data_IF_855333577533
#
_entry.id   IF_855333577533
#
_cell.length_a   1.000
_cell.length_b   1.000
_cell.length_c   1.000
_cell.angle_alpha   90.00
_cell.angle_beta   90.00
_cell.angle_gamma   90.00
#
_symmetry.space_group_name_H-M   'P 1'
#
loop_
_entity.id
_entity.type
_entity.pdbx_description
1 polymer ?
#
# COMPACT_ATOMS: atom_id res chain seq x y z
N UNK A 1 6.97 -19.23 16.98
CA UNK A 1 7.16 -18.10 17.47
C UNK A 1 6.59 -16.85 17.24
N UNK A 2 5.61 -16.20 18.60
CA UNK A 2 4.73 -15.10 18.28
C UNK A 2 6.30 -14.22 18.41
N UNK A 3 5.99 -13.07 17.02
CA UNK A 3 6.52 -12.36 17.17
C UNK A 3 6.49 -11.30 18.43
N UNK A 4 7.59 -10.38 19.11
CA UNK A 4 7.21 -9.76 19.74
C UNK A 4 5.75 -8.45 19.44
N UNK A 5 4.79 -8.38 20.56
CA UNK A 5 4.22 -7.59 19.82
C UNK A 5 4.24 -6.08 19.23
N UNK A 6 5.66 -5.51 19.76
CA UNK A 6 6.11 -4.16 19.24
C UNK A 6 6.63 -4.35 17.40
N UNK A 7 7.34 -5.67 17.09
CA UNK A 7 7.75 -5.59 15.91
C UNK A 7 6.31 -6.19 14.88
N UNK A 8 5.45 -6.17 15.56
CA UNK A 8 3.71 -6.71 14.63
C UNK A 8 3.42 -5.17 14.73
N UNK A 9 3.31 -4.19 15.68
CA UNK A 9 3.13 -3.24 15.48
C UNK A 9 4.01 -2.21 14.54
N UNK A 10 5.09 -2.61 14.36
CA UNK A 10 6.35 -1.78 13.83
C UNK A 10 5.99 -2.14 12.18
N UNK A 11 5.51 -3.36 11.91
CA UNK A 11 5.14 -4.27 10.64
C UNK A 11 3.94 -3.41 10.25
N UNK A 12 2.96 -2.99 10.68
CA UNK A 12 1.84 -2.55 10.28
C UNK A 12 1.59 -0.77 10.22
N UNK A 13 2.63 -0.26 10.62
CA UNK A 13 3.34 0.94 10.56
C UNK A 13 3.67 1.46 9.12
N UNK A 14 4.81 0.19 9.28
CA UNK A 14 5.28 0.11 7.91
C UNK A 14 4.69 0.02 6.39
N UNK A 15 3.96 -1.22 6.52
CA UNK A 15 2.58 -0.82 5.55
C UNK A 15 1.87 0.08 5.60
N UNK A 16 1.69 1.14 6.71
CA UNK A 16 0.67 2.41 6.75
C UNK A 16 1.51 3.33 6.08
N UNK A 17 3.33 3.09 5.88
CA UNK A 17 4.04 4.14 5.27
C UNK A 17 3.94 3.58 3.82
N UNK A 18 4.25 2.03 3.16
CA UNK A 18 4.20 1.91 2.30
C UNK A 18 2.50 2.04 1.38
N UNK A 19 1.64 2.58 2.08
CA UNK A 19 0.47 2.93 1.82
C UNK A 19 0.63 4.41 1.08
N UNK A 20 0.98 5.15 1.93
CA UNK A 20 1.67 6.83 1.87
C UNK A 20 2.52 6.99 0.76
N UNK A 21 3.81 5.91 0.56
CA UNK A 21 4.51 5.88 -0.07
C UNK A 21 3.89 6.00 -1.87
N UNK A 22 2.73 4.81 -2.07
CA UNK A 22 1.90 4.44 -3.13
C UNK A 22 1.29 5.71 -3.19
N UNK A 23 0.76 6.59 -2.50
CA UNK A 23 0.13 7.97 -2.76
C UNK A 23 0.99 9.12 -3.52
N UNK A 24 1.83 8.94 -3.02
CA UNK A 24 2.91 10.19 -3.27
C UNK A 24 3.71 9.10 -4.95
N UNK A 25 3.92 8.12 -5.09
CA UNK A 25 4.15 7.96 -6.14
C UNK A 25 3.08 8.13 -7.27
N UNK A 26 1.77 8.00 -6.99
CA UNK A 26 0.83 8.17 -8.02
C UNK A 26 0.92 9.61 -8.18
N UNK A 27 0.89 10.86 -7.11
CA UNK A 27 1.06 12.26 -7.20
C UNK A 27 3.03 12.79 -8.18
N UNK A 28 3.95 12.31 -8.28
CA UNK A 28 5.01 12.48 -8.55
C UNK A 28 4.46 11.95 -10.36
N UNK A 29 3.89 10.26 -10.42
CA UNK A 29 3.25 10.25 -11.80
C UNK A 29 2.32 10.87 -12.57
N UNK A 30 1.47 12.00 -11.87
CA UNK A 30 0.09 12.04 -12.45
C UNK A 30 0.71 13.88 -12.48
N UNK A 31 2.09 14.21 -11.59
CA UNK A 31 2.87 15.54 -11.92
C UNK A 31 3.32 15.24 -13.39
N UNK A 32 4.03 14.27 -13.37
CA UNK A 32 5.22 13.83 -14.78
C UNK A 32 4.08 13.53 -16.38
N UNK A 33 2.49 13.12 -16.31
CA UNK A 33 1.81 13.11 -17.49
C UNK A 33 0.86 14.21 -17.39
N UNK A 34 0.26 14.67 -16.49
CA UNK A 34 -0.39 15.97 -16.74
C UNK A 34 -0.50 16.89 -16.44
N UNK A 35 1.00 17.07 -14.97
CA UNK A 35 1.12 18.33 -13.90
C UNK A 35 0.14 18.54 -12.82
N UNK A 36 0.18 19.93 -12.81
CA UNK A 36 -0.19 19.99 -10.71
C UNK A 36 -1.69 19.51 -11.24
N UNK A 37 -2.70 19.42 -11.59
CA UNK A 37 -4.01 18.84 -11.29
C UNK A 37 -3.69 17.81 -11.41
N UNK A 38 -2.89 16.82 -12.34
CA UNK A 38 -3.12 15.25 -12.17
C UNK A 38 -2.46 14.78 -11.15
N UNK A 39 -1.19 15.41 -10.68
CA UNK A 39 -0.42 15.06 -9.44
C UNK A 39 -1.55 15.41 -7.76
N UNK A 40 -2.60 15.97 -7.92
CA UNK A 40 -3.03 16.06 -6.91
C UNK A 40 -4.31 15.24 -6.94
N UNK A 41 -5.37 14.75 -8.11
CA UNK A 41 -6.22 13.78 -8.71
C UNK A 41 -5.58 12.46 -8.58
N UNK A 42 -4.72 11.95 -8.26
CA UNK A 42 -3.89 10.84 -8.69
C UNK A 42 -3.52 10.23 -7.26
N UNK A 43 -3.14 10.77 -5.89
CA UNK A 43 -3.30 10.20 -4.93
C UNK A 43 -4.66 10.45 -4.28
N UNK A 44 -5.98 10.97 -4.42
CA UNK A 44 -7.12 11.07 -4.64
C UNK A 44 -8.14 9.56 -4.90
N UNK A 45 -7.75 9.31 -6.57
CA UNK A 45 -7.96 8.22 -6.91
C UNK A 45 -7.46 7.14 -6.32
N UNK A 46 -6.16 6.73 -5.73
CA UNK A 46 -5.84 5.96 -5.26
C UNK A 46 -6.07 5.51 -3.67
N UNK A 47 -6.27 6.92 -2.92
CA UNK A 47 -7.41 6.36 -1.67
C UNK A 47 -9.02 6.32 -1.80
N UNK A 48 -9.35 6.34 -3.08
CA UNK A 48 -10.42 6.17 -3.38
C UNK A 48 -10.66 4.68 -3.45
N UNK A 49 -9.82 4.31 -4.81
CA UNK A 49 -9.57 2.63 -4.95
C UNK A 49 -9.04 1.61 -3.48
N UNK A 50 -8.11 2.38 -3.21
CA UNK A 50 -7.88 1.68 -1.93
C UNK A 50 -9.12 1.46 -0.53
N UNK A 51 -9.61 2.32 0.02
CA UNK A 51 -10.92 2.59 0.55
C UNK A 51 -11.81 1.41 0.15
N UNK A 52 -12.17 2.05 -1.22
CA UNK A 52 -13.66 0.78 -1.43
C UNK A 52 -13.33 -0.77 -1.83
N UNK A 53 -11.91 -1.62 -2.21
CA UNK A 53 -12.27 -2.24 -2.38
C UNK A 53 -10.51 -2.76 -1.66
N UNK A 54 -9.57 -2.08 -1.15
CA UNK A 54 -8.28 -3.44 -0.05
C UNK A 54 -8.64 -2.57 1.38
N UNK A 55 -8.94 -1.95 1.56
CA UNK A 55 -9.32 -1.76 3.20
C UNK A 55 -9.85 -2.47 4.14
N UNK A 56 -9.57 -3.01 5.02
CA UNK A 56 -10.58 -4.32 5.96
C UNK A 56 -12.16 -3.56 5.62
N UNK A 57 -12.05 -2.25 6.03
CA UNK A 57 -14.17 -2.19 5.47
C UNK A 57 -14.62 -1.58 4.20
N UNK A 58 -13.80 -2.36 3.53
CA UNK A 58 -13.68 -1.95 2.11
C UNK A 58 -15.50 -2.50 1.44
N UNK A 59 -16.46 -1.86 0.84
CA UNK A 59 -17.11 -2.32 0.51
C UNK A 59 -17.34 -2.65 0.03
N UNK A 60 -16.14 -3.52 -1.18
CA UNK A 60 -16.04 -4.16 -1.98
C UNK A 60 -14.88 -5.14 -1.87
N UNK A 61 -14.57 -4.98 -1.16
CA UNK A 61 -13.59 -6.03 -0.74
C UNK A 61 -13.65 -7.47 -0.48
N UNK A 62 -12.95 -8.07 -0.52
CA UNK A 62 -12.82 -10.12 -0.58
C UNK A 62 -11.31 -10.84 -0.64
N UNK A 63 -11.50 -11.75 -0.20
CA UNK A 63 -10.41 -12.86 -0.37
C UNK A 63 -9.69 -12.74 -1.43
N UNK A 64 -10.34 -12.46 -2.77
CA UNK A 64 -9.18 -12.34 -3.88
C UNK A 64 -9.12 -10.78 -4.46
N UNK A 65 -10.50 -9.95 -4.45
CA UNK A 65 -10.45 -8.22 -4.46
C UNK A 65 -9.24 -7.43 -3.94
N UNK A 66 -8.99 -7.86 -2.68
CA UNK A 66 -8.81 -6.96 -1.57
C UNK A 66 -6.36 -7.48 -2.52
N UNK A 67 -6.34 -8.23 -2.31
CA UNK A 67 -4.56 -8.80 -2.41
C UNK A 67 -4.79 -8.88 -4.19
N UNK A 68 -5.63 -8.61 -5.23
CA UNK A 68 -5.10 -7.97 -6.46
C UNK A 68 -5.66 -6.22 -6.49
N UNK A 69 -5.90 -5.90 -5.82
CA UNK A 69 -6.48 -4.28 -5.76
C UNK A 69 -4.94 -3.98 -5.08
N UNK A 70 -4.57 -4.65 -4.12
CA UNK A 70 -2.72 -4.17 -3.51
C UNK A 70 -1.87 -4.20 -5.05
N UNK A 71 -2.06 -5.62 -5.33
CA UNK A 71 -1.00 -5.72 -6.50
C UNK A 71 -1.06 -4.60 -7.33
N UNK A 72 -2.05 -4.59 -7.76
CA UNK A 72 -2.64 -3.37 -8.95
C UNK A 72 -2.05 -1.79 -8.80
N UNK A 73 -2.52 -1.55 -7.57
CA UNK A 73 -1.84 -0.01 -6.54
C UNK A 73 0.03 -0.29 -6.86
N UNK A 74 0.30 -0.96 -5.90
CA UNK A 74 1.79 -0.87 -5.96
C UNK A 74 2.16 -1.12 -6.78
N UNK A 75 2.15 -2.21 -8.04
CA UNK A 75 2.34 -2.30 -9.19
C UNK A 75 2.25 -1.17 -9.93
N UNK A 76 1.31 -0.43 -10.09
CA UNK A 76 0.65 1.03 -11.04
C UNK A 76 1.54 2.18 -10.26
N UNK A 77 1.84 1.95 -8.95
CA UNK A 77 3.01 3.44 -8.35
C UNK A 77 4.64 2.34 -9.05
N UNK A 78 4.85 1.90 -8.57
CA UNK A 78 6.25 1.01 -9.08
C UNK A 78 6.02 1.62 -10.49
N UNK A 79 5.54 1.46 -11.47
CA UNK A 79 5.56 1.55 -13.10
C UNK A 79 5.38 2.94 -13.20
N UNK A 80 4.91 3.69 -12.78
CA UNK A 80 4.75 5.19 -12.96
C UNK A 80 5.67 5.95 -12.24
N UNK A 81 6.20 5.33 -11.01
CA UNK A 81 7.66 5.83 -10.55
C UNK A 81 8.58 6.23 -12.17
N UNK A 82 8.84 4.52 -12.64
CA UNK A 82 9.64 4.19 -13.49
C UNK A 82 9.41 5.07 -14.90
N UNK A 83 8.26 5.28 -15.19
CA UNK A 83 7.77 5.96 -16.06
C UNK A 83 8.19 7.80 -15.95
N UNK A 84 8.56 7.92 -14.72
CA UNK A 84 8.35 9.46 -15.01
C UNK A 84 10.23 9.34 -14.52
N UNK A 85 10.79 8.64 -14.60
CA UNK A 85 12.71 8.76 -15.03
C UNK A 85 12.98 8.37 -13.78
N UNK A 86 12.25 8.35 -12.37
CA UNK A 86 13.22 7.55 -10.94
C UNK A 86 13.09 5.98 -10.51
N UNK A 87 14.23 5.36 -11.59
CA UNK A 87 13.93 3.85 -11.34
C UNK A 87 14.65 3.19 -10.28
N UNK A 88 15.41 3.88 -9.49
CA UNK A 88 16.30 3.76 -8.37
C UNK A 88 14.91 4.09 -7.53
N UNK A 89 14.03 4.91 -7.28
CA UNK A 89 12.95 4.39 -6.25
C UNK A 89 11.95 3.77 -6.71
N UNK A 90 11.64 3.74 -7.93
CA UNK A 90 10.74 2.69 -8.41
C UNK A 90 11.14 1.37 -7.87
N UNK A 91 12.58 0.80 -7.77
CA UNK A 91 12.83 -0.30 -7.58
C UNK A 91 12.77 -0.41 -6.06
N UNK A 92 12.89 0.44 -5.20
CA UNK A 92 13.23 0.90 -3.87
C UNK A 92 12.08 0.49 -3.33
N UNK A 93 11.04 1.08 -3.71
CA UNK A 93 9.07 1.18 -3.27
C UNK A 93 8.88 0.01 -3.54
N UNK A 94 9.30 -0.75 -4.74
CA UNK A 94 8.92 -2.12 -5.01
C UNK A 94 9.63 -3.35 -4.00
N UNK A 95 10.52 -3.47 -4.05
CA UNK A 95 11.68 -4.14 -2.81
C UNK A 95 10.77 -3.91 -1.44
N UNK A 96 10.60 -2.84 -0.71
CA UNK A 96 10.04 -2.25 0.08
C UNK A 96 8.67 -2.28 0.32
N UNK A 97 7.78 -2.54 -0.64
CA UNK A 97 5.95 -3.13 -0.29
C UNK A 97 6.45 -4.58 -0.85
N UNK A 98 7.19 -4.95 -1.45
CA UNK A 98 6.92 -6.51 -1.05
C UNK A 98 7.78 -7.43 0.29
N UNK A 99 8.57 -6.47 0.73
CA UNK A 99 9.04 -6.98 1.98
C UNK A 99 7.90 -6.58 3.16
N UNK A 100 7.41 -5.67 3.49
CA UNK A 100 6.67 -5.15 4.19
C UNK A 100 5.18 -5.85 4.59
N UNK A 101 4.77 -6.31 3.10
CA UNK A 101 3.51 -6.74 2.75
C UNK A 101 4.36 -8.50 3.09
N UNK A 102 5.45 -9.40 2.83
CA UNK A 102 5.62 -10.11 3.30
C UNK A 102 5.34 -10.34 4.70
N UNK A 103 6.21 -9.42 5.01
CA UNK A 103 6.29 -9.41 6.56
C UNK A 103 5.07 -9.38 7.36
N UNK A 104 3.65 -8.88 6.92
CA UNK A 104 2.39 -8.54 7.18
C UNK A 104 1.69 -10.29 7.27
N UNK A 105 2.20 -10.81 5.97
CA UNK A 105 1.31 -12.30 6.22
C UNK A 105 2.05 -13.17 7.48
N UNK A 106 2.87 -12.99 8.26
CA UNK A 106 3.84 -13.63 8.92
C UNK A 106 2.22 -13.96 10.11
N UNK A 107 2.34 -15.03 10.60
CA UNK A 107 1.00 -15.22 11.61
C UNK A 107 1.45 -14.46 12.95
N UNK A 108 2.47 -13.97 13.71
CA UNK A 108 2.59 -13.45 15.02
C UNK A 108 2.10 -11.37 14.42
N UNK A 109 1.58 -11.13 13.23
CA UNK A 109 1.39 -10.02 13.10
C UNK A 109 0.04 -10.02 12.03
N UNK A 110 -0.65 -11.19 11.45
CA UNK A 110 -1.95 -11.19 11.19
C UNK A 110 -2.38 -11.23 12.48
N UNK A 111 -2.13 -11.94 13.71
CA UNK A 111 -2.93 -12.61 14.76
C UNK A 111 -3.39 -11.23 15.57
N UNK A 112 -2.52 -9.75 15.43
CA UNK A 112 -2.48 -8.68 16.16
C UNK A 112 -4.28 -7.54 15.36
N UNK A 113 -3.60 -8.10 13.90
CA UNK A 113 -4.93 -7.31 13.08
C UNK A 113 -6.27 -7.96 13.30
N UNK A 114 -6.31 -9.34 13.75
CA UNK A 114 -7.75 -10.22 14.12
C UNK A 114 -8.04 -9.98 15.62
N UNK A 115 -7.15 -9.52 16.54
CA UNK A 115 -7.55 -8.95 17.59
C UNK A 115 -7.54 -7.45 17.83
N UNK A 116 -7.35 -6.77 16.66
CA UNK A 116 -7.91 -5.00 16.88
C UNK A 116 -9.18 -5.48 15.86
N UNK A 117 -9.46 -6.14 15.43
CA UNK A 117 -11.19 -6.43 14.68
C UNK A 117 -12.35 -7.02 15.44
N UNK A 118 -11.67 -7.64 16.65
CA UNK A 118 -12.68 -7.96 17.51
C UNK A 118 -12.98 -6.85 18.20
N UNK A 119 -12.29 -5.86 18.47
CA UNK A 119 -12.35 -5.38 20.13
C UNK A 119 -13.12 -3.58 19.25
N UNK A 120 -13.49 -3.50 18.14
CA UNK A 120 -13.91 -2.54 17.41
C UNK A 120 -15.59 -2.84 16.98
#
# INVERSE_FOLDING_TARGET
MQAPAAVGWTVLTLVFVDELLAMAAAGVWGAHAGGVPLAVVMPVVVVAVWWAFASPKAPYGGPVVRPVTKVLVFGLATAGLAQAGHHEWALAFLAFSVMVNAAAQLPGVRGLTESADLAG
#
